data_IF_606831631989
#
_entry.id   IF_606831631989
#
_cell.length_a   1.000
_cell.length_b   1.000
_cell.length_c   1.000
_cell.angle_alpha   90.00
_cell.angle_beta   90.00
_cell.angle_gamma   90.00
#
_symmetry.space_group_name_H-M   'P 1'
#
loop_
_entity.id
_entity.type
_entity.pdbx_description
1 polymer ?
#
# COMPACT_ATOMS: atom_id res chain seq x y z
N UNK A 1 -10.85 -12.32 7.85
CA UNK A 1 -9.77 -12.89 7.48
C UNK A 1 -9.42 -11.75 6.33
N UNK A 2 -7.49 -11.95 6.77
CA UNK A 2 -6.97 -11.10 5.88
C UNK A 2 -6.86 -11.53 4.05
N UNK A 3 -7.06 -10.27 3.63
CA UNK A 3 -7.13 -10.44 2.03
C UNK A 3 -6.68 -9.19 1.54
N UNK A 4 -6.42 -8.91 0.39
CA UNK A 4 -6.83 -7.67 -0.68
C UNK A 4 -7.94 -7.43 -1.00
N UNK A 5 -8.08 -6.15 -0.47
CA UNK A 5 -9.39 -5.03 -0.24
C UNK A 5 -9.20 -4.55 -1.73
N UNK A 6 -8.10 -3.66 -2.32
CA UNK A 6 -7.98 -2.79 -3.35
C UNK A 6 -6.67 -2.66 -3.52
N UNK A 7 -6.53 -2.42 -5.31
CA UNK A 7 -5.09 -2.72 -5.72
C UNK A 7 -4.86 -1.18 -6.18
N UNK A 8 -3.70 -0.51 -6.12
CA UNK A 8 -3.64 1.05 -7.10
C UNK A 8 -2.43 1.30 -7.48
N UNK A 9 -2.25 1.46 -8.49
CA UNK A 9 -0.82 2.29 -9.55
C UNK A 9 -1.27 3.32 -10.05
N UNK A 10 -0.14 4.12 -10.14
CA UNK A 10 -0.01 5.62 -10.90
C UNK A 10 1.49 5.10 -12.05
N UNK A 11 1.26 5.72 -13.01
CA UNK A 11 2.34 5.64 -14.14
C UNK A 11 3.47 6.43 -13.59
N UNK A 12 3.19 7.56 -13.09
CA UNK A 12 3.80 8.87 -12.73
C UNK A 12 3.75 9.29 -11.59
N UNK A 13 5.01 9.88 -11.19
CA UNK A 13 5.33 10.36 -9.39
C UNK A 13 4.30 11.48 -8.92
N UNK A 14 3.51 12.48 -9.88
CA UNK A 14 2.52 13.17 -9.43
C UNK A 14 1.07 12.29 -10.27
N UNK A 15 1.04 11.96 -10.64
CA UNK A 15 -0.13 11.43 -11.55
C UNK A 15 -1.15 10.47 -10.07
N UNK A 16 -2.61 10.83 -10.78
CA UNK A 16 -3.32 10.19 -10.45
C UNK A 16 -3.39 8.93 -10.34
N UNK A 17 -3.56 8.57 -9.10
CA UNK A 17 -3.82 6.45 -8.54
C UNK A 17 -4.77 5.75 -9.17
N UNK A 18 -4.98 4.53 -9.93
CA UNK A 18 -6.06 3.82 -10.41
C UNK A 18 -5.99 2.64 -10.04
N UNK A 19 -7.38 2.04 -9.90
CA UNK A 19 -7.59 1.02 -9.33
C UNK A 19 -7.67 0.01 -10.40
N UNK A 20 -6.84 -1.27 -9.92
CA UNK A 20 -7.26 -2.21 -10.44
C UNK A 20 -7.31 -3.32 -10.14
N UNK A 21 -8.14 -4.46 -11.39
CA UNK A 21 -8.07 -5.51 -10.58
C UNK A 21 -6.95 -6.64 -10.21
N UNK A 22 -5.29 -6.44 -11.25
CA UNK A 22 -4.16 -7.41 -10.73
C UNK A 22 -3.43 -6.50 -11.20
N UNK A 23 -2.52 -7.01 -10.92
CA UNK A 23 -0.82 -6.27 -10.92
C UNK A 23 -0.25 -7.23 -11.11
N UNK A 24 1.00 -7.25 -11.52
CA UNK A 24 2.11 -8.47 -11.42
C UNK A 24 3.58 -7.78 -10.70
N UNK A 25 3.53 -8.45 -9.71
CA UNK A 25 5.13 -7.91 -8.46
C UNK A 25 6.39 -8.65 -9.01
N UNK A 26 7.41 -8.10 -9.49
CA UNK A 26 8.62 -8.71 -9.67
C UNK A 26 9.81 -8.46 -8.66
N UNK A 27 9.94 -9.63 -7.73
CA UNK A 27 10.83 -9.53 -6.86
C UNK A 27 12.30 -8.43 -7.71
N UNK A 28 12.73 -7.38 -6.22
CA UNK A 28 14.15 -6.52 -6.39
C UNK A 28 13.35 -5.19 -7.80
N UNK A 29 12.23 -5.36 -8.44
CA UNK A 29 11.94 -4.27 -8.76
C UNK A 29 10.61 -3.76 -8.42
N UNK A 30 9.36 -4.27 -8.55
CA UNK A 30 8.17 -3.43 -7.78
C UNK A 30 7.28 -3.92 -9.00
N UNK A 31 5.83 -3.43 -8.82
CA UNK A 31 5.28 -3.58 -9.54
C UNK A 31 4.70 -3.25 -11.00
N UNK A 32 4.86 -3.50 -12.04
CA UNK A 32 4.74 -3.29 -13.18
C UNK A 32 3.70 -2.39 -13.06
N UNK A 33 4.30 -1.18 -14.28
CA UNK A 33 3.33 -0.11 -14.65
C UNK A 33 3.27 0.85 -13.60
N UNK A 34 3.78 0.71 -12.70
CA UNK A 34 3.61 1.40 -11.32
C UNK A 34 4.90 2.42 -11.33
N UNK A 35 5.00 3.37 -10.61
CA UNK A 35 5.53 4.70 -10.81
C UNK A 35 7.26 4.38 -10.16
N UNK A 36 7.27 3.25 -9.46
CA UNK A 36 7.98 2.93 -8.14
C UNK A 36 9.15 1.78 -8.94
N UNK A 37 8.47 0.93 -9.98
CA UNK A 37 9.13 -0.27 -10.65
C UNK A 37 10.81 0.24 -11.33
N UNK A 38 11.36 -0.24 -11.15
CA UNK A 38 13.24 0.39 -11.69
C UNK A 38 13.63 -0.88 -11.37
N UNK A 39 14.91 -1.39 -12.44
CA UNK A 39 15.98 -2.06 -12.31
C UNK A 39 16.75 -1.80 -10.68
N UNK A 40 17.03 -3.02 -10.05
CA UNK A 40 18.07 -2.91 -8.46
C UNK A 40 17.17 -1.85 -7.72
N UNK A 41 15.52 -1.74 -7.69
CA UNK A 41 14.66 -0.95 -6.91
C UNK A 41 15.38 -1.52 -5.32
N UNK A 42 15.64 0.06 -4.72
CA UNK A 42 15.62 0.08 -3.39
C UNK A 42 14.22 -1.29 -2.66
N UNK A 43 15.18 -1.93 -1.40
CA UNK A 43 13.89 -2.78 -0.71
C UNK A 43 12.70 -2.42 -0.15
N UNK A 44 12.75 -0.93 0.04
CA UNK A 44 11.65 0.24 0.74
C UNK A 44 10.74 0.77 -0.19
N UNK A 45 11.02 0.59 -1.53
CA UNK A 45 10.25 1.19 -2.54
C UNK A 45 9.77 0.17 -3.65
N UNK A 46 9.75 -1.07 -3.49
CA UNK A 46 8.44 -1.98 -4.57
C UNK A 46 7.26 -2.04 -4.16
N UNK A 47 7.44 -2.27 -3.18
CA UNK A 47 5.71 -2.54 -3.41
C UNK A 47 5.03 -1.53 -1.48
N UNK A 48 3.85 -1.29 -2.02
CA UNK A 48 3.15 -0.28 -0.42
C UNK A 48 2.18 -1.06 -0.30
N UNK A 49 1.60 -0.95 1.36
CA UNK A 49 0.44 -1.40 1.90
C UNK A 49 -0.47 -0.91 2.92
N UNK A 50 -1.50 -0.68 2.54
CA UNK A 50 -2.43 0.25 3.49
C UNK A 50 -3.30 -0.14 4.26
N UNK A 51 -3.98 -0.17 5.63
CA UNK A 51 -5.23 -0.95 5.73
C UNK A 51 -6.29 0.16 5.56
N UNK A 52 -7.21 -0.45 4.64
CA UNK A 52 -8.88 -0.18 4.56
C UNK A 52 -9.35 0.40 6.04
N UNK A 53 -9.25 -0.12 6.91
CA UNK A 53 -9.89 -0.05 8.45
C UNK A 53 -9.80 1.45 8.96
N UNK A 54 -8.28 1.67 8.59
CA UNK A 54 -7.59 2.95 9.07
C UNK A 54 -7.95 4.01 8.18
N UNK A 55 -8.19 4.09 6.59
CA UNK A 55 -8.91 4.73 6.20
C UNK A 55 -10.51 4.98 6.38
N UNK A 56 -10.94 4.22 6.89
CA UNK A 56 -12.55 3.93 6.69
C UNK A 56 -12.86 5.12 8.06
N UNK A 57 -11.70 4.75 8.75
CA UNK A 57 -12.06 5.27 10.66
C UNK A 57 -11.77 7.10 10.80
N UNK A 58 -10.94 7.01 9.58
CA UNK A 58 -10.40 8.45 9.49
C UNK A 58 -11.43 9.33 8.60
N UNK A 59 -12.40 8.57 7.96
CA UNK A 59 -13.50 8.95 6.73
C UNK A 59 -14.34 9.20 8.02
N UNK A 60 -14.70 8.53 8.75
CA UNK A 60 -15.99 8.41 10.05
C UNK A 60 -15.65 9.53 10.80
N UNK A 61 -14.47 9.65 11.29
CA UNK A 61 -14.10 10.93 12.44
C UNK A 61 -14.00 12.08 11.57
N UNK A 62 -13.85 12.56 11.02
CA UNK A 62 -13.42 13.44 9.98
C UNK A 62 -14.55 14.26 9.17
N UNK A 63 -15.86 13.53 9.03
CA UNK A 63 -17.19 13.73 8.06
C UNK A 63 -16.13 13.50 6.76
N UNK A 64 -15.61 13.07 6.09
CA UNK A 64 -14.74 12.85 4.57
C UNK A 64 -15.12 11.59 3.93
N UNK A 65 -15.30 11.58 2.87
CA UNK A 65 -15.11 10.11 1.92
C UNK A 65 -14.01 10.11 0.90
N UNK A 66 -12.71 10.14 1.10
CA UNK A 66 -11.57 9.91 0.66
C UNK A 66 -11.61 8.51 0.29
N UNK A 67 -10.96 8.50 -0.71
CA UNK A 67 -10.57 7.07 -1.50
C UNK A 67 -10.02 6.58 -1.39
N UNK A 68 -9.28 5.22 -0.89
CA UNK A 68 -8.57 4.67 -0.48
C UNK A 68 -7.37 4.81 -1.58
N UNK A 69 -7.59 4.74 -3.38
CA UNK A 69 -6.28 4.55 -3.53
C UNK A 69 -5.47 6.02 -3.79
N UNK A 70 -6.82 7.10 -2.92
CA UNK A 70 -5.77 8.73 -3.25
C UNK A 70 -4.74 8.32 -1.92
N UNK A 71 -4.76 7.70 -0.88
CA UNK A 71 -3.77 7.47 -0.41
C UNK A 71 -2.25 7.11 -0.55
N UNK A 72 -2.45 6.87 -2.27
CA UNK A 72 -0.89 6.13 -2.77
C UNK A 72 -0.16 5.05 -2.38
N UNK A 73 -0.66 4.04 -1.97
CA UNK A 73 -0.08 3.08 -1.51
C UNK A 73 -0.68 1.91 -2.60
N UNK A 74 0.15 0.69 -2.79
CA UNK A 74 -0.57 -0.29 -3.62
C UNK A 74 -1.44 -1.13 -3.40
N UNK A 75 -1.24 -2.03 -2.49
CA UNK A 75 -2.03 -2.78 -1.75
C UNK A 75 -2.86 -2.37 -0.53
N UNK A 76 -4.20 -1.87 -0.98
CA UNK A 76 -5.06 -1.70 0.16
C UNK A 76 -5.67 -3.17 1.13
N UNK A 77 -5.55 -3.04 2.11
CA UNK A 77 -5.68 -4.67 2.93
C UNK A 77 -6.84 -4.42 3.22
N UNK A 78 -7.62 -5.45 3.78
CA UNK A 78 -8.75 -5.80 5.12
C UNK A 78 -8.23 -6.92 6.16
N UNK A 79 -8.51 -6.85 7.17
CA UNK A 79 -8.37 -7.74 8.44
C UNK A 79 -7.38 -8.21 8.97
N UNK A 80 -6.10 -7.15 8.14
CA UNK A 80 -4.63 -7.44 9.22
C UNK A 80 -4.36 -6.67 10.02
N UNK A 81 -3.60 -6.64 11.07
CA UNK A 81 -2.98 -5.07 11.40
C UNK A 81 -1.64 -5.34 10.85
N UNK A 82 -1.34 -4.60 10.09
CA UNK A 82 -0.07 -4.64 9.34
C UNK A 82 1.36 -3.97 9.92
N UNK A 83 1.28 -3.29 11.40
CA UNK A 83 2.03 -2.71 11.62
C UNK A 83 2.65 -4.47 12.45
N UNK A 84 1.60 -5.45 13.04
CA UNK A 84 2.66 -6.35 13.46
C UNK A 84 3.33 -7.20 12.69
N UNK A 85 3.59 -7.01 11.28
CA UNK A 85 3.79 -7.53 10.35
C UNK A 85 5.53 -6.94 9.98
N UNK A 86 6.22 -6.22 10.66
CA UNK A 86 7.24 -5.74 10.19
C UNK A 86 8.44 -6.15 10.81
N UNK A 87 9.10 -5.71 9.90
CA UNK A 87 10.65 -7.22 9.94
C UNK A 87 10.13 -8.48 9.41
N UNK A 88 8.96 -8.56 9.13
CA UNK A 88 8.11 -10.51 8.99
C UNK A 88 7.82 -10.58 7.10
N UNK A 89 8.36 -11.87 7.18
CA UNK A 89 8.06 -11.92 5.55
C UNK A 89 6.34 -12.52 5.65
N UNK A 90 5.92 -12.67 4.45
CA UNK A 90 4.41 -12.81 4.42
C UNK A 90 3.86 -13.01 2.69
N UNK A 91 2.85 -14.20 2.64
CA UNK A 91 2.24 -13.87 1.35
C UNK A 91 0.99 -12.83 0.96
N UNK A 92 0.90 -12.54 -0.27
CA UNK A 92 0.43 -11.71 -1.12
C UNK A 92 -0.39 -12.69 -2.00
N UNK A 93 -1.17 -13.52 -2.12
CA UNK A 93 -1.60 -14.37 -2.88
C UNK A 93 -0.37 -15.06 -3.40
N UNK A 94 0.29 -15.33 -4.52
CA UNK A 94 1.42 -16.05 -4.70
C UNK A 94 2.46 -15.21 -4.48
N UNK A 95 2.77 -13.86 -4.26
CA UNK A 95 3.89 -13.14 -3.83
C UNK A 95 4.13 -12.95 -2.45
N UNK A 96 5.74 -13.27 -2.26
CA UNK A 96 6.23 -13.28 -0.96
C UNK A 96 6.80 -11.99 -0.84
N UNK A 97 6.75 -11.36 0.35
CA UNK A 97 7.05 -10.25 0.39
C UNK A 97 7.51 -9.92 1.89
N UNK A 98 8.91 -8.77 2.16
CA UNK A 98 9.18 -8.57 3.59
C UNK A 98 8.52 -7.37 4.18
N UNK A 99 8.06 -7.25 5.21
CA UNK A 99 8.02 -5.88 5.60
C UNK A 99 9.17 -4.91 5.95
N UNK A 100 9.85 -4.07 5.55
CA UNK A 100 11.14 -3.53 6.10
C UNK A 100 10.61 -2.11 7.23
N UNK A 101 9.77 -1.18 7.10
CA UNK A 101 9.46 -0.24 7.58
C UNK A 101 7.76 0.10 7.76
N UNK A 102 6.95 1.25 7.92
CA UNK A 102 6.53 2.10 8.28
C UNK A 102 6.13 3.42 6.73
N UNK A 103 4.91 3.25 6.12
CA UNK A 103 5.06 4.59 5.42
C UNK A 103 4.93 5.79 5.87
N UNK A 104 5.46 6.71 5.95
CA UNK A 104 5.47 7.89 6.85
C UNK A 104 3.98 8.89 5.86
N UNK A 105 3.19 9.35 6.61
CA UNK A 105 2.86 10.25 5.99
C UNK A 105 3.14 11.28 5.43
N UNK A 106 3.17 11.85 4.00
CA UNK A 106 4.36 13.66 4.00
C UNK A 106 3.22 14.78 4.30
N UNK A 107 3.65 15.91 3.43
CA UNK A 107 3.01 16.69 3.08
C UNK A 107 2.36 16.69 2.29
N UNK A 108 3.09 16.04 0.93
CA UNK A 108 2.78 16.09 -0.86
C UNK A 108 1.24 15.10 -0.49
N UNK A 109 1.33 14.06 0.37
CA UNK A 109 -0.03 13.54 0.54
C UNK A 109 -1.36 14.63 1.39
N UNK A 110 -1.06 14.70 2.62
CA UNK A 110 -1.60 16.36 3.23
C UNK A 110 -2.70 16.72 2.55
N UNK A 111 -1.38 17.93 1.50
CA UNK A 111 -2.02 18.36 0.13
C UNK A 111 -2.54 17.83 -0.93
N UNK A 112 -2.38 16.78 -0.87
CA UNK A 112 -3.27 15.59 -2.43
C UNK A 112 -4.72 15.82 -1.85
N UNK A 113 -4.76 14.74 -0.16
CA UNK A 113 -5.96 14.88 0.07
C UNK A 113 -6.94 15.48 0.42
N UNK A 114 -6.05 17.25 0.41
CA UNK A 114 -6.68 18.72 0.69
C UNK A 114 -7.30 18.41 2.31
N UNK A 115 -6.59 17.87 3.33
CA UNK A 115 -6.58 17.39 5.10
C UNK A 115 -5.98 18.11 5.38
N UNK A 116 -5.76 19.09 6.49
CA UNK A 116 -4.76 19.52 7.37
C UNK A 116 -4.23 18.78 7.93
N UNK A 117 -4.76 17.70 8.74
CA UNK A 117 -4.33 16.44 9.73
C UNK A 117 -3.74 15.51 9.14
N UNK A 118 -3.38 14.95 8.41
CA UNK A 118 -3.34 13.73 7.71
C UNK A 118 -2.13 13.33 8.32
N UNK A 119 -0.85 14.33 8.56
CA UNK A 119 0.40 13.87 9.22
C UNK A 119 0.84 12.92 10.34
N UNK A 120 -0.48 14.24 11.69
CA UNK A 120 -1.07 13.65 12.62
C UNK A 120 -1.66 12.18 12.84
N UNK A 121 -2.87 11.83 12.12
CA UNK A 121 -3.69 10.98 12.04
C UNK A 121 -3.44 9.83 12.04
N UNK A 122 -2.10 9.94 10.47
CA UNK A 122 -1.52 8.45 9.88
C UNK A 122 -0.14 8.19 10.43
N UNK A 123 0.40 8.92 11.61
CA UNK A 123 1.56 8.77 11.69
C UNK A 123 2.34 7.42 12.10
N UNK A 124 1.27 6.55 12.47
CA UNK A 124 1.36 5.10 12.69
C UNK A 124 0.80 4.09 11.53
N UNK A 125 -0.42 4.80 11.09
CA UNK A 125 -1.19 4.15 10.24
C UNK A 125 -1.17 4.62 8.55
N UNK A 126 0.17 4.65 8.25
CA UNK A 126 0.54 4.94 7.38
C UNK A 126 0.91 3.88 5.97
N UNK A 127 0.46 2.49 6.60
CA UNK A 127 0.90 1.35 5.63
C UNK A 127 2.37 1.07 6.00
N UNK A 128 2.65 -0.02 5.49
CA UNK A 128 3.71 -1.10 5.24
C UNK A 128 4.58 -0.60 3.48
N UNK A 129 5.86 -0.47 3.93
CA UNK A 129 7.40 -0.51 2.62
C UNK A 129 7.54 -2.01 2.70
N UNK A 130 7.50 -2.40 1.78
CA UNK A 130 7.65 -4.21 1.36
C UNK A 130 8.36 -4.14 0.22
N UNK A 131 9.44 -5.10 0.33
CA UNK A 131 10.33 -5.60 -0.43
C UNK A 131 9.76 -7.37 -1.36
N UNK A 132 9.86 -7.13 -2.98
CA UNK A 132 9.24 -8.25 -2.82
C UNK A 132 10.59 -9.32 -3.24
N UNK A 133 10.00 -10.25 -2.48
CA UNK A 133 11.10 -11.99 -2.65
C UNK A 133 10.87 -12.85 -3.83
N UNK A 134 9.35 -12.66 -3.70
CA UNK A 134 8.93 -14.07 -5.03
C UNK A 134 7.97 -13.49 -5.91
N UNK A 135 8.02 -13.46 -7.36
CA UNK A 135 7.36 -13.20 -8.08
C UNK A 135 5.97 -13.76 -8.11
N UNK A 136 5.09 -12.93 -8.52
CA UNK A 136 4.04 -13.59 -8.95
C UNK A 136 2.71 -12.18 -9.28
N UNK A 137 1.38 -12.23 -9.66
CA UNK A 137 0.34 -11.87 -9.38
C UNK A 137 -0.21 -11.84 -8.35
N UNK A 138 -0.61 -10.76 -8.02
CA UNK A 138 -2.00 -9.96 -6.77
C UNK A 138 -3.13 -9.55 -7.71
N UNK A 139 -4.34 -10.29 -7.16
CA UNK A 139 -5.31 -10.33 -7.42
C UNK A 139 -6.24 -9.39 -6.35
N UNK A 140 -6.89 -8.42 -6.41
CA UNK A 140 -8.34 -7.95 -5.43
C UNK A 140 -8.76 -9.10 -4.91
N UNK A 141 -8.68 -9.23 -3.63
CA UNK A 141 -9.60 -10.66 -2.80
C UNK A 141 -8.72 -11.51 -2.45
N UNK A 142 -7.20 -11.81 -2.99
CA UNK A 142 -6.47 -12.47 -2.90
C UNK A 142 -6.34 -12.66 -1.30
N UNK A 143 -5.56 -13.74 -0.92
CA UNK A 143 -5.54 -13.87 0.94
C UNK A 143 -4.07 -13.34 0.97
N UNK A 144 -4.24 -12.71 1.94
CA UNK A 144 -2.71 -12.07 3.00
C UNK A 144 -2.70 -13.23 4.35
N UNK A 145 -1.27 -13.71 4.03
CA UNK A 145 -1.11 -15.06 4.68
C UNK A 145 0.65 -14.85 5.83
N UNK A 146 0.49 -15.07 6.86
CA UNK A 146 1.19 -14.61 8.17
C UNK A 146 1.47 -15.30 9.19
#
# INVERSE_FOLDING_TARGET
MAKVFDIAISQNSKGKMKSVDNVKAVAGRGIVNDRHYKENNSNRCQITLIEIENINYYNEKSTTSLLAKDFRRNIITEGVKLNQLIDKEFFIGEVKVKAHDLCRPCKYLQETLNQKNIIKEFLQKGGLRCEILIDGKILVGDKIKY
#
